data_IF_822351074245
#
_entry.id   IF_822351074245
#
_cell.length_a   1.000
_cell.length_b   1.000
_cell.length_c   1.000
_cell.angle_alpha   90.00
_cell.angle_beta   90.00
_cell.angle_gamma   90.00
#
_symmetry.space_group_name_H-M   'P 1'
#
loop_
_entity.id
_entity.type
_entity.pdbx_description
1 polymer ?
#
# COMPACT_ATOMS: atom_id res chain seq x y z
N UNK A 1 19.56 10.08 7.85
CA UNK A 1 17.90 10.69 7.75
C UNK A 1 17.98 10.20 6.11
N UNK A 2 17.04 9.11 6.30
CA UNK A 2 16.55 9.07 4.70
C UNK A 2 15.37 9.69 4.17
N UNK A 3 15.27 9.94 3.25
CA UNK A 3 14.45 11.28 2.81
C UNK A 3 13.28 10.60 1.34
N UNK A 4 12.08 10.11 1.49
CA UNK A 4 11.31 9.64 0.61
C UNK A 4 10.34 10.39 0.26
N UNK A 5 10.25 10.19 -1.13
CA UNK A 5 9.10 10.98 -2.11
C UNK A 5 8.09 9.69 -2.41
N UNK A 6 6.67 9.89 -2.41
CA UNK A 6 5.81 9.40 -2.89
C UNK A 6 5.25 10.39 -3.98
N UNK A 7 5.37 9.43 -5.31
CA UNK A 7 3.94 9.74 -6.53
C UNK A 7 2.57 9.30 -6.49
N UNK A 8 2.30 9.90 -6.34
CA UNK A 8 0.41 9.52 -6.67
C UNK A 8 0.41 9.62 -8.37
N UNK A 9 -1.00 9.30 -9.11
CA UNK A 9 -1.42 10.15 -10.34
C UNK A 9 -1.23 11.40 -10.49
N UNK A 10 -2.01 12.15 -9.40
CA UNK A 10 -2.23 14.06 -9.62
C UNK A 10 -0.95 14.80 -8.60
N UNK A 11 -0.07 13.97 -7.93
CA UNK A 11 0.76 14.63 -6.86
C UNK A 11 1.61 13.86 -6.52
N UNK A 12 2.90 14.58 -6.12
CA UNK A 12 4.36 13.77 -5.45
C UNK A 12 4.32 14.92 -4.18
N UNK A 13 4.19 13.75 -3.05
CA UNK A 13 4.47 14.16 -1.66
C UNK A 13 6.26 13.75 -1.24
N UNK A 14 6.80 14.92 0.62
CA UNK A 14 7.80 14.65 0.34
C UNK A 14 8.79 15.43 0.36
N UNK A 15 9.82 16.05 0.88
CA UNK A 15 10.38 14.40 1.38
C UNK A 15 9.99 14.07 3.01
N UNK A 16 9.57 12.88 3.35
CA UNK A 16 9.13 12.22 4.38
C UNK A 16 10.13 11.35 4.68
N UNK A 17 9.86 10.74 5.91
CA UNK A 17 11.11 9.84 6.64
C UNK A 17 10.30 8.26 5.85
N UNK A 18 11.31 6.98 6.11
CA UNK A 18 11.06 5.88 6.20
C UNK A 18 9.40 5.33 7.00
N UNK A 19 9.83 5.76 8.51
CA UNK A 19 8.37 5.63 9.38
C UNK A 19 7.52 5.77 8.62
N UNK A 20 7.59 7.39 8.22
CA UNK A 20 6.34 8.20 8.00
C UNK A 20 5.36 7.47 6.73
N UNK A 21 6.55 6.53 5.54
CA UNK A 21 5.93 6.03 4.65
C UNK A 21 5.07 4.72 5.07
N UNK A 22 6.03 3.94 6.22
CA UNK A 22 4.72 2.81 6.75
C UNK A 22 3.60 3.50 7.48
N UNK A 23 3.38 4.41 8.31
CA UNK A 23 2.67 4.68 8.77
C UNK A 23 1.43 5.06 7.57
N UNK A 24 2.13 5.77 6.70
CA UNK A 24 0.70 6.06 5.45
C UNK A 24 0.44 4.36 4.97
N UNK A 25 0.89 3.56 4.49
CA UNK A 25 0.80 2.18 3.88
C UNK A 25 0.38 1.41 5.20
N UNK A 26 0.34 1.45 6.29
CA UNK A 26 -0.51 0.87 7.54
C UNK A 26 -1.99 1.13 7.40
N UNK A 27 -2.52 3.20 6.97
CA UNK A 27 -3.43 3.63 7.33
C UNK A 27 -3.84 3.70 5.40
N UNK A 28 -3.24 2.52 4.76
CA UNK A 28 -4.07 2.31 3.48
C UNK A 28 -4.31 3.89 2.43
N UNK A 29 -3.37 4.63 2.87
CA UNK A 29 -3.03 5.36 2.27
C UNK A 29 -2.21 6.03 1.27
N UNK A 30 -1.46 4.98 1.36
CA UNK A 30 -0.66 4.24 -0.21
C UNK A 30 -1.18 3.28 -0.94
N UNK A 31 -1.13 3.78 -2.49
CA UNK A 31 -2.56 2.68 -3.00
C UNK A 31 -1.71 1.94 -4.28
N UNK A 32 -1.64 0.32 -4.71
CA UNK A 32 -1.19 0.09 -5.80
C UNK A 32 -1.26 0.61 -7.02
N UNK A 33 0.38 0.56 -8.08
CA UNK A 33 0.60 1.29 -9.07
C UNK A 33 1.29 2.60 -8.38
N UNK A 34 1.09 3.27 -7.13
CA UNK A 34 1.87 4.62 -6.65
C UNK A 34 3.32 3.98 -6.96
N UNK A 35 4.21 5.20 -7.04
CA UNK A 35 5.68 5.06 -6.69
C UNK A 35 6.42 5.86 -5.87
N UNK A 36 7.71 5.23 -4.95
CA UNK A 36 8.77 6.12 -4.68
C UNK A 36 10.04 6.24 -5.17
N UNK A 37 10.60 7.19 -4.31
CA UNK A 37 11.77 7.68 -4.55
C UNK A 37 12.34 8.41 -3.59
N UNK A 38 14.12 7.90 -2.68
CA UNK A 38 15.00 8.51 -2.41
C UNK A 38 15.78 9.75 -2.80
N UNK A 39 15.27 10.13 -3.92
CA UNK A 39 16.14 11.13 -4.81
C UNK A 39 15.32 11.98 -5.86
N UNK A 40 13.85 12.02 -6.11
CA UNK A 40 13.36 12.07 -7.03
C UNK A 40 12.88 12.19 -7.90
N UNK A 41 14.26 11.22 -8.49
CA UNK A 41 14.37 10.54 -10.00
C UNK A 41 14.30 9.68 -10.44
N UNK A 42 14.77 8.47 -9.58
CA UNK A 42 14.18 7.15 -9.71
C UNK A 42 13.52 6.58 -8.76
N UNK A 43 12.28 6.48 -9.74
CA UNK A 43 10.87 5.73 -9.08
C UNK A 43 11.02 4.36 -9.03
N UNK A 44 10.23 3.86 -7.77
CA UNK A 44 10.34 2.26 -7.92
C UNK A 44 8.44 2.13 -7.00
N UNK A 45 7.79 1.05 -7.51
CA UNK A 45 6.46 0.63 -7.53
C UNK A 45 6.53 0.18 -6.08
N UNK A 46 5.46 0.82 -5.32
CA UNK A 46 5.38 0.59 -3.99
C UNK A 46 5.31 -0.80 -3.58
N UNK A 47 4.84 -1.49 -4.31
CA UNK A 47 4.92 -3.46 -4.66
C UNK A 47 6.42 -4.04 -4.33
N UNK A 48 7.14 -3.19 -4.74
CA UNK A 48 8.70 -3.46 -4.76
C UNK A 48 9.78 -3.22 -3.73
N UNK A 49 8.48 -2.42 -2.46
CA UNK A 49 9.61 -1.70 -1.57
C UNK A 49 9.15 -2.49 -0.15
N UNK A 50 10.17 -3.49 0.10
CA UNK A 50 9.72 -4.24 1.34
C UNK A 50 9.79 -3.92 2.10
N UNK A 51 10.33 -2.35 2.94
CA UNK A 51 9.83 -1.53 4.29
C UNK A 51 8.24 -1.40 4.05
N UNK A 52 7.47 -1.71 3.01
CA UNK A 52 6.07 -1.11 2.84
C UNK A 52 5.03 -1.91 3.44
N UNK A 53 5.83 -3.53 3.16
CA UNK A 53 4.62 -4.28 2.99
C UNK A 53 3.41 -4.75 1.89
N UNK A 54 3.63 -4.01 1.43
CA UNK A 54 2.54 -4.00 0.44
C UNK A 54 2.10 -5.37 -0.25
N UNK A 55 1.42 -6.06 0.33
CA UNK A 55 1.37 -7.75 -0.21
C UNK A 55 -0.01 -8.76 0.29
N UNK A 56 -0.90 -8.00 0.67
CA UNK A 56 -1.75 -8.44 1.56
C UNK A 56 -3.00 -7.82 0.35
N UNK A 57 -3.60 -8.33 -0.62
CA UNK A 57 -5.37 -7.84 -1.47
C UNK A 57 -6.09 -8.60 -0.75
N UNK A 58 -7.22 -8.05 -1.28
CA UNK A 58 -9.09 -8.81 -0.71
C UNK A 58 -9.61 -9.02 -2.16
N UNK A 59 -9.55 -10.59 -1.91
CA UNK A 59 -10.64 -11.41 -3.05
C UNK A 59 -12.56 -11.50 -1.76
N UNK A 60 -12.91 -10.78 -3.11
CA UNK A 60 -14.71 -10.76 -2.09
C UNK A 60 -15.42 -11.84 -2.44
N UNK A 61 -14.77 -13.08 -3.07
CA UNK A 61 -15.35 -14.06 -3.53
C UNK A 61 -15.29 -14.11 -4.99
N UNK A 62 -14.60 -13.68 -6.14
CA UNK A 62 -15.04 -13.60 -6.91
C UNK A 62 -13.78 -13.87 -7.86
N UNK A 63 -12.45 -14.35 -6.85
CA UNK A 63 -11.67 -14.87 -7.85
C UNK A 63 -10.44 -13.37 -8.28
N UNK A 64 -10.81 -12.31 -8.13
CA UNK A 64 -9.89 -11.52 -8.78
C UNK A 64 -9.90 -10.35 -7.39
N UNK A 65 -8.20 -10.67 -6.59
CA UNK A 65 -8.33 -10.33 -4.94
C UNK A 65 -7.75 -8.74 -5.78
N UNK A 66 -7.95 -7.23 -4.56
CA UNK A 66 -7.88 -6.38 -5.04
C UNK A 66 -7.13 -5.57 -4.45
N UNK A 67 -5.92 -5.16 -4.79
CA UNK A 67 -4.77 -4.43 -3.62
C UNK A 67 -3.43 -4.60 -4.29
N UNK A 68 -2.38 -4.51 -3.97
CA UNK A 68 -1.86 -5.18 -2.70
C UNK A 68 -2.04 -3.79 -1.89
N UNK A 69 -2.49 -4.28 -0.44
CA UNK A 69 -2.14 -3.29 1.07
C UNK A 69 -1.01 -3.31 1.30
N UNK A 70 -1.10 -2.85 2.58
CA UNK A 70 -0.23 -3.22 3.74
C UNK A 70 -1.10 -3.90 4.62
N UNK A 71 -0.82 -5.08 5.46
CA UNK A 71 -1.25 -5.91 6.12
C UNK A 71 -2.49 -5.17 6.85
N UNK A 72 -1.96 -4.12 7.83
CA UNK A 72 -2.91 -3.43 8.51
C UNK A 72 -3.75 -2.74 7.88
N UNK A 73 -3.74 -2.07 6.69
CA UNK A 73 -5.13 -2.02 6.07
C UNK A 73 -5.76 -2.81 5.58
N UNK A 74 -5.48 -3.81 5.47
CA UNK A 74 -6.43 -4.66 4.50
C UNK A 74 -7.03 -5.58 5.39
N UNK A 75 -6.80 -5.32 7.38
CA UNK A 75 -7.44 -5.98 8.23
C UNK A 75 -8.14 -5.04 8.65
N UNK A 76 -7.81 -3.59 8.75
CA UNK A 76 -8.95 -2.69 9.15
C UNK A 76 -10.09 -2.73 7.82
N UNK A 77 -10.02 -2.72 6.33
CA UNK A 77 -10.86 -2.93 5.70
C UNK A 77 -11.86 -4.36 5.47
N UNK A 78 -11.30 -5.38 6.40
CA UNK A 78 -12.07 -6.45 6.37
C UNK A 78 -12.91 -6.20 8.19
N UNK A 79 -12.33 -5.17 8.63
CA UNK A 79 -12.64 -4.72 9.77
C UNK A 79 -13.87 -3.71 9.44
N UNK A 80 -14.25 -3.40 8.54
CA UNK A 80 -15.14 -2.03 8.30
C UNK A 80 -16.29 -2.31 8.05
N UNK A 81 -16.94 -3.43 8.19
CA UNK A 81 -18.09 -3.75 7.86
C UNK A 81 -18.85 -3.58 6.14
N UNK A 82 -17.76 -3.14 4.96
CA UNK A 82 -18.15 -2.62 3.77
C UNK A 82 -17.63 -4.15 3.00
N UNK A 83 -17.27 -4.98 3.35
CA UNK A 83 -17.39 -6.28 2.58
C UNK A 83 -17.79 -7.45 3.02
N UNK A 84 -18.39 -8.64 1.76
CA UNK A 84 -19.40 -9.21 2.19
C UNK A 84 -18.71 -10.16 2.89
N UNK A 85 -19.64 -11.25 3.50
CA UNK A 85 -18.62 -12.48 3.95
C UNK A 85 -18.07 -13.36 3.77
N UNK A 86 -17.85 -13.39 2.50
CA UNK A 86 -16.85 -14.10 1.49
C UNK A 86 -15.55 -13.45 1.25
N UNK A 87 -15.64 -12.19 1.51
CA UNK A 87 -14.38 -11.77 1.66
C UNK A 87 -13.16 -12.39 2.61
N UNK A 88 -11.90 -12.25 1.86
CA UNK A 88 -10.92 -13.44 2.39
C UNK A 88 -9.74 -12.15 1.63
N UNK A 89 -8.35 -12.53 3.01
CA UNK A 89 -7.10 -11.99 2.15
C UNK A 89 -6.45 -12.99 1.49
N UNK A 90 -5.59 -12.19 0.73
CA UNK A 90 -4.68 -13.11 0.03
C UNK A 90 -3.82 -12.62 -0.01
N UNK A 91 -2.23 -13.02 0.56
CA UNK A 91 -1.04 -12.79 0.76
C UNK A 91 -0.08 -13.21 -0.61
N UNK A 92 0.29 -12.07 -1.59
CA UNK A 92 1.36 -11.93 -2.28
C UNK A 92 2.83 -12.14 -2.09
N UNK A 93 3.16 -13.70 -2.70
CA UNK A 93 5.30 -13.54 -2.35
C UNK A 93 5.44 -12.73 -2.54
#
# INVERSE_FOLDING_TARGET
MSQWYLRTQDETFGPESEEKLVEWARLGRIQPGQEISEDNEVWRRVEDVPFLDMRFSIDIGDGNPRGPFNRAAAEALRASGRLPPTATMVESR
#
